data_IF_195380839592
#
_entry.id   IF_195380839592
#
_cell.length_a   1.000
_cell.length_b   1.000
_cell.length_c   1.000
_cell.angle_alpha   90.00
_cell.angle_beta   90.00
_cell.angle_gamma   90.00
#
_symmetry.space_group_name_H-M   'P 1'
#
loop_
_entity.id
_entity.type
_entity.pdbx_description
1 polymer ?
#
# COMPACT_ATOMS: atom_id res chain seq x y z
N UNK A 1 -20.39 -4.15 -0.61
CA UNK A 1 -19.38 -5.33 -1.71
C UNK A 1 -17.99 -5.17 -1.58
N UNK A 2 -17.12 -4.25 -1.61
CA UNK A 2 -15.97 -4.53 -1.43
C UNK A 2 -15.73 -5.16 -0.31
N UNK A 3 -16.43 -4.62 1.21
CA UNK A 3 -16.08 -5.55 2.10
C UNK A 3 -16.34 -7.64 2.12
N UNK A 4 -16.88 -7.55 0.43
CA UNK A 4 -17.26 -9.23 0.78
C UNK A 4 -15.66 -9.70 0.18
N UNK A 5 -15.95 -8.85 -0.99
CA UNK A 5 -14.52 -9.06 -1.57
C UNK A 5 -13.39 -9.65 -0.70
N UNK A 6 -12.66 -8.73 0.49
CA UNK A 6 -11.65 -8.86 0.87
C UNK A 6 -11.84 -10.29 1.77
N UNK A 7 -13.05 -10.08 2.43
CA UNK A 7 -13.30 -11.66 2.97
C UNK A 7 -13.07 -12.62 2.13
N UNK A 8 -13.52 -12.55 0.99
CA UNK A 8 -13.26 -14.05 0.38
C UNK A 8 -11.62 -13.89 -0.16
N UNK A 9 -11.22 -13.06 -0.47
CA UNK A 9 -9.64 -13.59 -1.02
C UNK A 9 -8.95 -13.11 0.34
N UNK A 10 -9.10 -13.23 1.42
CA UNK A 10 -8.33 -13.20 2.54
C UNK A 10 -7.56 -12.13 2.95
N UNK A 11 -8.00 -11.02 2.30
CA UNK A 11 -7.78 -9.47 2.30
C UNK A 11 -8.02 -8.82 3.71
N UNK A 12 -7.27 -8.03 4.19
CA UNK A 12 -7.09 -7.11 5.33
C UNK A 12 -8.40 -6.59 5.63
N UNK A 13 -9.64 -7.30 6.28
CA UNK A 13 -10.94 -7.08 7.18
C UNK A 13 -11.02 -5.71 8.23
N UNK A 14 -9.80 -5.40 8.70
CA UNK A 14 -10.05 -4.46 9.76
C UNK A 14 -9.48 -3.11 8.93
N UNK A 15 -10.93 -2.45 8.79
CA UNK A 15 -11.09 -0.89 9.02
C UNK A 15 -10.66 -0.22 9.88
N UNK A 16 -10.21 -0.49 10.74
CA UNK A 16 -9.76 0.12 11.98
C UNK A 16 -8.33 0.99 11.71
N UNK A 17 -7.72 -0.05 11.33
CA UNK A 17 -6.29 0.67 10.56
C UNK A 17 -6.11 0.88 9.79
N UNK A 18 -5.40 2.46 9.54
CA UNK A 18 -4.94 2.91 8.35
C UNK A 18 -3.50 1.94 7.73
N UNK A 19 -3.75 1.52 6.53
CA UNK A 19 -3.41 0.25 5.70
C UNK A 19 -2.48 1.58 4.74
N UNK A 20 -0.94 1.44 5.01
CA UNK A 20 -0.50 2.19 4.77
C UNK A 20 0.09 1.64 2.93
N UNK A 21 -1.14 1.91 1.88
CA UNK A 21 -0.54 1.31 0.71
C UNK A 21 0.60 1.57 0.10
N UNK A 22 1.40 2.64 0.44
CA UNK A 22 3.02 3.26 -0.33
C UNK A 22 3.53 2.68 0.47
N UNK A 23 4.59 1.83 0.07
CA UNK A 23 5.72 2.07 0.44
C UNK A 23 6.93 3.10 -0.03
N UNK A 24 7.06 3.33 0.99
CA UNK A 24 7.95 4.89 1.42
C UNK A 24 9.35 4.91 0.71
N UNK A 25 9.96 3.96 1.54
CA UNK A 25 11.26 3.03 0.64
C UNK A 25 11.84 3.42 0.01
N UNK A 26 10.69 2.55 -1.63
CA UNK A 26 10.90 2.57 -2.31
C UNK A 26 10.43 4.18 -3.10
N UNK A 27 9.67 4.86 -2.80
CA UNK A 27 9.97 5.87 -2.94
C UNK A 27 10.92 7.36 -3.25
N UNK A 28 11.75 6.77 -1.71
CA UNK A 28 12.87 7.87 -1.66
C UNK A 28 14.05 7.05 -2.56
N UNK A 29 14.20 5.55 -2.88
CA UNK A 29 15.04 4.99 -3.93
C UNK A 29 14.67 5.71 -5.11
N UNK A 30 13.43 5.61 -5.61
CA UNK A 30 13.20 6.57 -6.85
C UNK A 30 13.38 7.45 -7.16
N UNK A 31 13.18 9.13 -6.03
CA UNK A 31 13.71 10.16 -6.29
C UNK A 31 15.26 10.31 -5.74
N UNK A 32 15.73 9.47 -5.07
CA UNK A 32 17.54 9.40 -5.27
C UNK A 32 17.89 8.98 -6.74
N UNK A 33 16.96 7.93 -7.66
CA UNK A 33 17.91 7.76 -9.09
C UNK A 33 17.10 8.80 -9.64
N UNK A 34 16.00 9.50 -9.13
CA UNK A 34 15.52 10.88 -10.29
C UNK A 34 16.22 11.85 -10.14
N UNK A 35 17.21 12.11 -9.26
CA UNK A 35 17.90 13.12 -8.98
C UNK A 35 19.38 12.58 -9.65
N UNK A 36 19.59 11.89 -9.78
CA UNK A 36 21.01 11.78 -10.37
C UNK A 36 20.98 11.65 -11.99
N UNK A 37 19.42 11.53 -13.03
CA UNK A 37 19.15 11.55 -13.91
C UNK A 37 19.70 13.02 -14.57
#
# INVERSE_FOLDING_TARGET
MIKLIMTMTGGETDTTKEVEYTNWDKVGLFAEKFAQL
#
